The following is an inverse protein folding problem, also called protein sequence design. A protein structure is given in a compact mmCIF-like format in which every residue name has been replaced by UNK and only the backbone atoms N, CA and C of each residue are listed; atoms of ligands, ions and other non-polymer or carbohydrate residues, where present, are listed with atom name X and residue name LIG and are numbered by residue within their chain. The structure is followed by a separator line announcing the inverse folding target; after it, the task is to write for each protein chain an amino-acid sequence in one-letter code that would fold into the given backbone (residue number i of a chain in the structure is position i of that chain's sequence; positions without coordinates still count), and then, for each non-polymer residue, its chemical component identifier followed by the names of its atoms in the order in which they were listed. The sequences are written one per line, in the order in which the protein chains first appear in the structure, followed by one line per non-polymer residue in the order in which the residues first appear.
data_IF_507918638902
#
_entry.id   IF_507918638902
#
_cell.length_a   1.000
_cell.length_b   1.000
_cell.length_c   1.000
_cell.angle_alpha   90.00
_cell.angle_beta   90.00
_cell.angle_gamma   90.00
#
_symmetry.space_group_name_H-M   'P 1'
#
loop_
_entity.id
_entity.type
_entity.pdbx_description
1 polymer ?
#
# COMPACT_ATOMS: atom_id res chain seq x y z
N UNK A 1 -13.87 16.85 -5.45
CA UNK A 1 -13.78 16.92 -7.35
C UNK A 1 -12.14 16.08 -7.76
N UNK A 2 -12.12 15.18 -7.41
CA UNK A 2 -10.20 14.79 -7.26
C UNK A 2 -10.53 14.68 -9.42
N UNK A 3 -9.61 15.74 -9.37
CA UNK A 3 -8.99 15.67 -10.87
C UNK A 3 -8.47 14.68 -11.23
N UNK A 4 -8.73 13.94 -12.06
CA UNK A 4 -8.12 12.42 -12.35
C UNK A 4 -6.56 12.89 -13.54
N UNK A 5 -5.96 13.02 -12.99
CA UNK A 5 -4.51 13.47 -13.81
C UNK A 5 -4.53 12.23 -14.91
N UNK A 6 -4.26 12.36 -16.01
CA UNK A 6 -3.72 11.51 -17.05
C UNK A 6 -2.77 10.97 -16.72
N UNK A 7 -3.02 9.26 -17.07
CA UNK A 7 -1.95 8.48 -16.90
C UNK A 7 -1.61 7.48 -18.34
N UNK A 8 -0.72 7.20 -18.38
CA UNK A 8 -0.12 6.13 -20.05
C UNK A 8 0.26 4.35 -18.95
N UNK A 9 -0.16 3.68 -19.17
CA UNK A 9 -0.59 2.00 -19.29
C UNK A 9 0.31 1.44 -20.36
N UNK A 10 1.52 0.82 -19.89
CA UNK A 10 2.24 -0.38 -20.59
C UNK A 10 2.34 -1.97 -20.28
N UNK A 11 1.60 -2.99 -20.46
CA UNK A 11 1.51 -4.04 -20.63
C UNK A 11 2.49 -4.54 -20.89
N UNK A 12 3.06 -5.69 -19.78
CA UNK A 12 4.26 -6.61 -20.35
C UNK A 12 3.55 -7.71 -19.99
N UNK A 13 4.38 -8.85 -20.66
CA UNK A 13 3.85 -10.38 -20.48
C UNK A 13 5.06 -10.74 -19.66
N UNK A 14 6.25 -10.46 -20.06
CA UNK A 14 8.09 -11.28 -19.61
C UNK A 14 8.49 -10.28 -18.51
N UNK A 15 8.66 -10.64 -17.24
CA UNK A 15 8.41 -10.49 -15.54
C UNK A 15 10.17 -9.32 -16.40
N UNK A 16 10.97 -9.85 -16.74
CA UNK A 16 12.37 -9.46 -17.08
C UNK A 16 12.13 -7.70 -17.53
N UNK A 17 11.54 -8.11 -18.56
CA UNK A 17 11.47 -6.47 -19.41
C UNK A 17 11.04 -5.77 -19.03
N UNK A 18 9.98 -6.39 -18.25
CA UNK A 18 8.98 -4.75 -17.00
C UNK A 18 9.73 -4.90 -15.71
N UNK A 19 10.55 -5.18 -15.39
CA UNK A 19 11.65 -5.27 -14.28
C UNK A 19 12.64 -4.23 -14.58
N UNK A 20 12.79 -4.51 -15.92
CA UNK A 20 14.12 -3.59 -16.77
C UNK A 20 13.00 -2.45 -17.03
N UNK A 21 12.33 -1.73 -17.78
CA UNK A 21 11.34 -0.70 -18.10
C UNK A 21 11.29 0.09 -16.50
N UNK A 22 10.65 -0.68 -15.65
CA UNK A 22 10.71 -0.19 -14.48
C UNK A 22 11.79 0.56 -13.86
N UNK A 23 12.87 -0.09 -13.57
CA UNK A 23 14.39 0.64 -13.33
C UNK A 23 14.65 1.47 -14.86
N UNK A 24 14.36 1.74 -15.68
CA UNK A 24 14.80 2.98 -16.65
C UNK A 24 14.09 4.13 -16.36
N UNK A 25 12.45 3.95 -16.15
CA UNK A 25 11.45 4.70 -16.12
C UNK A 25 12.03 5.59 -14.53
N UNK A 26 12.50 4.86 -13.81
CA UNK A 26 12.96 5.43 -12.41
C UNK A 26 13.85 6.01 -12.41
N UNK A 27 15.14 5.32 -13.15
CA UNK A 27 16.28 6.29 -13.65
C UNK A 27 16.08 7.69 -14.29
N UNK A 28 15.40 7.33 -15.06
CA UNK A 28 14.46 8.53 -15.82
C UNK A 28 14.09 9.61 -15.23
N UNK A 29 13.51 9.48 -13.91
CA UNK A 29 13.07 10.35 -12.83
C UNK A 29 11.52 11.00 -13.08
N UNK A 30 10.97 9.68 -13.88
CA UNK A 30 9.21 9.13 -13.95
C UNK A 30 8.28 9.06 -12.80
N UNK A 31 8.30 8.56 -12.10
CA UNK A 31 8.08 8.18 -10.75
C UNK A 31 6.56 7.01 -11.08
N UNK A 32 7.22 6.20 -11.94
CA UNK A 32 6.31 4.93 -12.07
C UNK A 32 5.44 4.36 -10.98
N UNK A 33 4.10 3.95 -11.35
CA UNK A 33 3.65 2.79 -10.32
C UNK A 33 3.46 1.33 -11.43
N UNK A 34 3.89 0.82 -10.35
CA UNK A 34 3.97 -0.68 -11.11
C UNK A 34 2.97 -2.21 -10.65
N UNK A 35 2.44 -2.56 -11.24
CA UNK A 35 0.60 -3.38 -11.14
C UNK A 35 1.72 -4.74 -11.53
N UNK A 36 1.26 -5.82 -10.73
CA UNK A 36 1.97 -6.99 -10.83
C UNK A 36 1.02 -8.39 -10.16
N UNK A 37 0.52 -9.35 -11.11
CA UNK A 37 -0.17 -10.57 -10.57
C UNK A 37 0.39 -11.11 -9.48
N UNK A 38 1.37 -10.85 -9.21
CA UNK A 38 2.02 -11.62 -8.05
C UNK A 38 3.62 -11.00 -7.83
N UNK A 39 3.77 -11.00 -6.63
CA UNK A 39 4.90 -10.52 -5.57
C UNK A 39 6.51 -10.47 -6.26
N UNK A 40 6.71 -9.46 -7.34
CA UNK A 40 8.39 -9.27 -7.57
C UNK A 40 9.08 -9.04 -7.16
N UNK A 41 10.44 -10.18 -6.72
CA UNK A 41 11.50 -9.74 -5.54
C UNK A 41 12.16 -9.15 -5.69
N UNK A 42 12.66 -7.54 -5.05
CA UNK A 42 13.07 -6.45 -5.62
C UNK A 42 13.04 -5.49 -6.41
N UNK A 43 11.65 -5.64 -6.96
CA UNK A 43 10.80 -4.85 -7.39
C UNK A 43 11.03 -2.91 -6.84
N UNK A 44 11.04 -3.30 -5.44
CA UNK A 44 10.45 -2.20 -4.72
C UNK A 44 12.28 -1.16 -4.42
N UNK A 45 13.31 -1.56 -4.75
CA UNK A 45 14.54 -1.41 -4.73
C UNK A 45 14.44 -0.78 -6.47
N UNK A 46 14.31 -1.62 -7.80
CA UNK A 46 14.41 -0.73 -8.31
C UNK A 46 13.29 0.30 -9.45
N UNK A 47 12.20 0.66 -8.49
CA UNK A 47 11.18 1.18 -8.49
C UNK A 47 11.83 2.35 -7.34
N UNK A 48 12.71 2.38 -6.65
CA UNK A 48 13.24 3.46 -5.68
C UNK A 48 12.54 3.74 -4.70
N UNK A 49 11.67 2.68 -4.03
CA UNK A 49 10.80 3.12 -3.25
C UNK A 49 11.36 2.79 -1.89
N UNK A 50 11.48 3.55 -1.01
CA UNK A 50 11.91 4.06 0.15
C UNK A 50 11.09 2.27 1.46
N UNK A 51 12.16 1.70 2.34
CA UNK A 51 11.21 1.04 3.63
C UNK A 51 10.32 1.47 3.79
N UNK A 52 9.21 0.37 4.29
CA UNK A 52 8.30 1.21 4.89
C UNK A 52 8.41 2.00 6.73
N UNK A 53 7.49 2.88 6.84
CA UNK A 53 7.88 3.19 7.96
C UNK A 53 7.04 3.08 9.33
N UNK A 54 5.79 1.73 8.80
CA UNK A 54 4.78 1.60 9.59
C UNK A 54 5.43 0.66 10.80
N UNK A 55 6.52 0.37 11.15
CA UNK A 55 6.77 -0.56 12.25
C UNK A 55 7.30 0.75 13.28
N UNK A 56 7.75 1.69 12.83
CA UNK A 56 7.95 2.73 13.96
C UNK A 56 6.93 2.89 15.10
N UNK A 57 5.89 3.91 14.30
CA UNK A 57 4.64 3.47 14.75
C UNK A 57 3.72 2.51 15.63
N UNK A 58 3.41 1.29 15.03
CA UNK A 58 3.29 0.57 15.59
C UNK A 58 3.94 -0.14 16.68
N UNK A 59 5.29 0.23 17.35
CA UNK A 59 6.22 -0.21 18.04
C UNK A 59 6.05 0.68 19.21
N UNK A 60 5.62 2.13 18.93
CA UNK A 60 5.09 3.11 19.53
C UNK A 60 4.38 2.82 20.55
N UNK A 61 3.25 2.64 19.80
CA UNK A 61 2.12 2.08 20.13
C UNK A 61 1.78 0.54 21.19
N UNK A 62 2.73 -0.55 20.71
CA UNK A 62 2.91 -1.27 21.51
C UNK A 62 3.44 -1.13 23.03
N UNK A 63 4.49 0.08 22.78
CA UNK A 63 5.02 0.01 24.36
C UNK A 63 3.93 0.78 25.09
N UNK A 64 2.86 1.61 24.39
CA UNK A 64 1.60 2.27 25.05
C UNK A 64 0.85 1.13 25.97
N UNK A 65 0.79 0.15 25.03
CA UNK A 65 -0.01 -1.17 25.31
C UNK A 65 0.42 -1.81 26.34
N UNK A 66 2.08 -2.00 26.87
CA UNK A 66 2.58 -2.32 27.71
C UNK A 66 2.20 -1.65 28.65
N UNK A 67 2.92 -0.40 28.51
CA UNK A 67 2.43 0.51 29.84
C UNK A 67 1.62 0.86 30.60
N UNK A 68 0.11 0.45 29.45
CA UNK A 68 -1.15 0.32 29.77
C UNK A 68 -1.67 -0.49 30.30
N UNK A 69 -1.44 -1.95 30.13
CA UNK A 69 -1.88 -3.28 30.55
C UNK A 69 -0.83 -2.80 32.29
N UNK A 70 0.38 -2.94 32.71
CA UNK A 70 1.19 -2.82 33.70
C UNK A 70 0.57 -1.49 34.26
N UNK A 71 -0.31 -0.66 34.07
CA UNK A 71 -1.13 0.11 35.03
C UNK A 71 -2.35 -0.48 35.35
N UNK A 72 -2.76 -1.14 34.22
CA UNK A 72 -3.91 -1.31 34.58
C UNK A 72 -3.86 -2.39 35.97
N UNK A 73 -2.86 -3.15 35.82
CA UNK A 73 -2.62 -4.39 36.27
C UNK A 73 -2.35 -3.68 38.34
N UNK A 74 -1.90 -2.51 38.01
CA UNK A 74 -1.33 -2.09 39.19
C UNK A 74 -2.79 -1.30 39.98
N UNK A 75 -3.06 -0.51 38.78
CA UNK A 75 -4.37 0.22 39.61
C UNK A 75 -5.44 -0.82 40.15
N UNK A 76 -5.86 -1.87 39.55
CA UNK A 76 -6.59 -2.87 39.90
C UNK A 76 -5.97 -3.74 40.93
N UNK A 77 -5.28 -4.23 41.45
CA UNK A 77 -4.43 -4.99 42.29
C UNK A 77 -4.14 -4.20 43.34
N UNK A 78 -3.66 -2.82 43.23
CA UNK A 78 -2.78 -1.79 44.67
C UNK A 78 -4.16 -0.92 45.02
N UNK A 79 -5.00 -0.34 43.96
CA UNK A 79 -5.57 0.81 44.43
C UNK A 79 -6.88 0.86 44.37
N UNK A 80 -7.35 -0.14 43.41
CA UNK A 80 -8.90 -0.28 43.65
C UNK A 80 -9.79 -1.56 44.25
N UNK A 81 -8.74 -2.52 44.12
CA UNK A 81 -9.19 -3.26 45.53
C UNK A 81 -8.47 -4.28 45.98
N UNK A 82 -7.69 -4.12 46.59
CA UNK A 82 -6.65 -5.05 46.96
C UNK A 82 -6.77 -6.05 47.90
N UNK A 83 -6.75 -7.45 47.32
CA UNK A 83 -6.45 -8.38 47.65
C UNK A 83 -5.43 -9.42 48.21
N UNK A 84 -4.78 -10.08 49.50
CA UNK A 84 -3.92 -10.32 49.76
C UNK A 84 -4.73 -11.62 50.11
N UNK A 85 -4.21 -12.53 48.85
CA UNK A 85 -4.48 -14.25 48.92
C UNK A 85 -3.33 -14.54 49.11
N UNK A 86 -3.30 -15.48 50.07
CA UNK A 86 -1.59 -16.48 50.64
C UNK A 86 -0.73 -15.55 51.04
N UNK A 87 -0.89 -14.50 51.39
CA UNK A 87 0.57 -13.69 51.91
C UNK A 87 1.65 -13.14 50.48
N UNK A 88 0.69 -13.24 49.52
CA UNK A 88 1.16 -12.32 48.23
C UNK A 88 1.71 -11.00 48.85
N UNK A 89 2.63 -9.98 48.02
CA UNK A 89 2.84 -8.58 47.96
C UNK A 89 1.21 -8.36 47.03
N UNK A 90 0.72 -6.98 47.22
CA UNK A 90 -0.64 -6.75 46.64
C UNK A 90 0.04 -6.49 45.29
N UNK A 91 1.22 -5.86 44.59
CA UNK A 91 1.69 -5.72 43.54
C UNK A 91 2.29 -7.10 42.83
N UNK A 92 1.69 -8.20 42.61
CA UNK A 92 3.23 -9.03 41.89
C UNK A 92 3.35 -8.78 40.62
N UNK A 93 3.84 -7.84 40.09
CA UNK A 93 3.85 -8.11 38.70
C UNK A 93 4.62 -8.95 37.72
N UNK A 94 5.31 -10.22 38.58
CA UNK A 94 5.21 -11.16 37.31
C UNK A 94 3.91 -11.83 37.31
N UNK A 95 3.08 -12.36 37.94
CA UNK A 95 1.86 -12.18 37.53
C UNK A 95 0.77 -11.88 36.70
N UNK A 96 0.98 -10.48 35.95
CA UNK A 96 0.77 -9.88 35.12
C UNK A 96 1.36 -9.67 33.97
N UNK A 97 2.35 -10.42 33.84
CA UNK A 97 3.22 -10.32 32.42
C UNK A 97 2.27 -10.83 31.48
N UNK A 98 1.53 -12.01 31.51
CA UNK A 98 1.00 -12.28 30.48
C UNK A 98 -0.25 -11.20 30.03
N UNK A 99 -0.82 -10.83 31.08
CA UNK A 99 -1.97 -9.37 30.61
C UNK A 99 -1.28 -8.22 29.88
N UNK A 100 -0.01 -7.82 30.59
CA UNK A 100 0.35 -6.52 29.56
C UNK A 100 1.29 -6.86 28.80
N UNK A 101 1.93 -8.41 28.44
CA UNK A 101 2.05 -8.62 26.84
C UNK A 101 0.84 -8.60 26.02
N UNK A 102 -0.03 -9.19 26.59
CA UNK A 102 -1.38 -9.47 25.19
C UNK A 102 -2.00 -8.15 24.98
N UNK A 103 -1.73 -6.74 25.93
CA UNK A 103 -2.71 -5.89 26.13
C UNK A 103 -1.65 -4.86 24.43
N UNK A 104 -0.71 -5.08 24.78
CA UNK A 104 0.26 -4.43 23.85
C UNK A 104 0.16 -5.11 22.87
N UNK A 105 0.34 -6.50 22.44
CA UNK A 105 0.20 -7.36 21.39
C UNK A 105 -0.95 -6.62 20.60
N UNK A 106 -2.36 -6.68 21.28
CA UNK A 106 -3.30 -6.50 20.92
C UNK A 106 -3.58 -5.12 20.31
N UNK A 107 -3.22 -4.03 21.15
CA UNK A 107 -2.89 -2.90 20.90
C UNK A 107 -2.27 -2.38 19.79
N UNK A 108 -0.99 -3.11 19.02
CA UNK A 108 -0.05 -3.19 18.34
C UNK A 108 -0.53 -3.53 17.01
N UNK A 109 -1.40 -4.79 17.17
CA UNK A 109 -1.85 -5.63 16.04
C UNK A 109 -3.40 -4.84 15.52
N UNK A 110 -4.17 -3.92 16.23
CA UNK A 110 -5.11 -3.33 15.96
C UNK A 110 -4.27 -2.00 15.10
N UNK A 111 -3.31 -1.57 15.88
CA UNK A 111 -2.62 -0.07 15.15
C UNK A 111 -2.15 -0.89 13.54
N UNK A 112 -1.31 -1.95 13.72
CA UNK A 112 -0.79 -2.12 12.24
C UNK A 112 -1.85 -2.39 11.59
N UNK A 113 -3.15 -3.30 11.67
CA UNK A 113 -3.94 -3.54 10.62
C UNK A 113 -4.33 -1.66 10.45
N UNK A 114 -4.78 -0.96 11.00
CA UNK A 114 -5.30 0.60 10.74
C UNK A 114 -4.71 1.08 9.87
N UNK A 115 -3.28 0.99 10.07
CA UNK A 115 -1.76 1.49 9.50
C UNK A 115 -1.81 0.70 8.18
N UNK A 116 -1.81 -0.23 7.79
CA UNK A 116 -1.77 -0.88 6.68
C UNK A 116 -2.91 -0.76 6.15
N UNK A 117 -4.28 -0.35 6.17
CA UNK A 117 -5.38 -0.19 5.70
C UNK A 117 -5.45 1.42 5.32
N UNK A 118 -4.98 2.28 5.59
CA UNK A 118 -4.54 3.62 5.73
C UNK A 118 -3.74 4.10 4.62
N UNK A 119 -2.62 3.32 4.84
CA UNK A 119 -1.16 3.55 4.03
C UNK A 119 -1.55 3.16 2.45
N UNK A 120 -1.87 1.83 2.66
CA UNK A 120 -1.89 0.96 1.34
C UNK A 120 -3.50 1.51 1.05
N UNK A 121 -4.23 2.48 1.56
CA UNK A 121 -5.41 2.40 0.95
C UNK A 121 -6.31 2.00 0.72
N UNK A 122 -6.42 0.71 1.14
CA UNK A 122 -6.97 -0.85 0.92
C UNK A 122 -9.01 -0.10 0.50
N UNK A 123 -9.60 0.83 1.41
CA UNK A 123 -10.76 1.30 1.74
C UNK A 123 -10.89 1.26 0.44
N UNK A 124 -12.28 0.59 -0.13
CA UNK A 124 -13.10 0.78 -1.54
C UNK A 124 -12.86 2.21 -1.88
N UNK A 125 -12.49 2.97 -3.10
CA UNK A 125 -12.65 4.09 -3.38
C UNK A 125 -13.40 4.00 -4.75
N UNK A 126 -14.77 4.14 -4.74
CA UNK A 126 -15.50 4.06 -6.22
C UNK A 126 -15.31 4.83 -6.96
N UNK A 127 -14.12 5.45 -7.17
CA UNK A 127 -13.41 6.42 -8.00
C UNK A 127 -12.19 5.67 -8.71
N UNK A 128 -11.67 4.62 -8.42
CA UNK A 128 -10.66 3.60 -8.90
C UNK A 128 -10.82 2.95 -10.09
N UNK A 129 -10.04 3.45 -10.60
CA UNK A 129 -9.99 2.78 -12.17
C UNK A 129 -9.38 1.77 -12.27
N UNK A 130 -10.62 1.33 -12.89
CA UNK A 130 -10.03 -0.30 -13.53
C UNK A 130 -8.71 -0.26 -14.71
N UNK A 131 -7.33 -0.49 -14.42
CA UNK A 131 -6.86 -0.21 -15.76
C UNK A 131 -6.80 -1.42 -16.37
N UNK A 132 -6.87 -2.79 -15.95
CA UNK A 132 -7.68 -3.57 -16.95
C UNK A 132 -7.64 -5.21 -16.11
N UNK A 133 -8.50 -5.72 -16.40
CA UNK A 133 -8.56 -6.68 -15.34
C UNK A 133 -7.48 -8.01 -15.98
N UNK A 134 -6.95 -8.17 -16.76
CA UNK A 134 -5.90 -9.12 -17.23
C UNK A 134 -4.79 -8.81 -15.74
N UNK A 135 -4.16 -7.80 -15.17
CA UNK A 135 -3.37 -7.25 -14.15
C UNK A 135 -3.43 -8.14 -13.14
N UNK A 136 -4.68 -8.65 -12.88
CA UNK A 136 -4.78 -10.02 -11.66
C UNK A 136 -4.40 -11.30 -12.36
N UNK A 137 -4.08 -11.81 -13.58
CA UNK A 137 -3.96 -13.31 -14.51
C UNK A 137 -2.87 -13.06 -14.76
N UNK A 138 -2.10 -12.39 -16.16
CA UNK A 138 -1.05 -13.09 -16.50
C UNK A 138 -0.32 -11.76 -16.98
N UNK A 139 -0.64 -10.63 -16.74
CA UNK A 139 -0.15 -9.45 -17.60
C UNK A 139 0.30 -8.58 -16.37
N UNK A 140 1.63 -7.81 -16.16
CA UNK A 140 2.29 -6.61 -16.03
C UNK A 140 2.17 -5.92 -16.71
N UNK A 141 1.69 -4.17 -15.78
CA UNK A 141 1.46 -3.29 -16.27
C UNK A 141 2.30 -2.13 -15.39
N UNK A 142 3.09 -0.90 -16.16
CA UNK A 142 3.70 0.08 -16.08
C UNK A 142 2.88 1.28 -16.21
N UNK A 143 2.47 2.01 -15.24
CA UNK A 143 2.04 3.39 -15.11
C UNK A 143 2.74 4.34 -15.09
N UNK A 144 2.75 5.53 -16.27
CA UNK A 144 3.51 6.44 -15.84
C UNK A 144 2.32 7.51 -15.72
N UNK A 145 2.37 8.69 -15.14
CA UNK A 145 1.66 9.98 -14.64
C UNK A 145 2.35 10.69 -16.04
N UNK A 146 1.01 11.47 -16.70
CA UNK A 146 1.24 12.39 -17.96
C UNK A 146 1.74 13.41 -16.58
N UNK A 147 2.92 14.39 -16.94
CA UNK A 147 3.12 15.41 -16.39
C UNK A 147 3.31 16.68 -17.34
N UNK A 148 2.79 17.92 -16.62
CA UNK A 148 3.20 18.95 -17.87
C UNK A 148 3.90 19.46 -18.39
N UNK A 149 5.29 18.26 -18.74
CA UNK A 149 6.56 18.96 -19.59
C UNK A 149 6.51 17.26 -20.15
N UNK A 150 5.43 16.21 -20.02
CA UNK A 150 5.78 14.76 -20.80
C UNK A 150 4.52 14.67 -21.65
N UNK A 151 4.23 14.77 -22.96
CA UNK A 151 3.27 14.61 -23.51
C UNK A 151 2.79 12.99 -23.11
N UNK A 152 1.60 12.61 -23.34
CA UNK A 152 1.32 11.18 -23.62
C UNK A 152 1.25 10.47 -25.03
N UNK A 153 1.88 10.80 -26.03
CA UNK A 153 2.80 10.28 -27.13
C UNK A 153 4.13 10.02 -27.13
N UNK A 154 4.86 10.75 -26.03
CA UNK A 154 6.28 10.57 -25.80
C UNK A 154 5.95 9.09 -25.09
N UNK A 155 5.80 9.82 -23.78
CA UNK A 155 5.83 8.46 -23.07
C UNK A 155 4.93 6.76 -23.57
N UNK A 156 4.10 7.35 -24.19
CA UNK A 156 3.28 5.87 -25.47
C UNK A 156 4.42 4.98 -25.99
N UNK A 157 5.59 6.52 -26.30
CA UNK A 157 6.34 5.91 -27.71
C UNK A 157 7.66 4.92 -26.94
N UNK A 158 8.08 5.96 -25.46
CA UNK A 158 8.97 5.18 -24.91
C UNK A 158 8.65 3.76 -23.90
N UNK A 159 7.75 3.74 -24.02
CA UNK A 159 6.85 1.99 -23.25
C UNK A 159 6.59 1.60 -24.20
N UNK A 160 6.66 1.41 -25.53
CA UNK A 160 6.60 0.40 -26.92
C UNK A 160 8.65 0.40 -26.71
N UNK A 161 9.17 1.26 -27.24
CA UNK A 161 10.72 0.78 -26.85
C UNK A 161 11.17 0.46 -26.07
N UNK A 162 10.67 0.26 -24.83
CA UNK A 162 10.64 -0.46 -23.67
C UNK A 162 10.29 -2.25 -23.39
N UNK A 163 9.53 -2.71 -24.82
CA UNK A 163 9.04 -3.77 -24.83
C UNK A 163 7.59 -4.08 -24.54
N UNK A 164 7.34 -2.80 -24.37
CA UNK A 164 5.46 -2.87 -23.92
C UNK A 164 4.69 -3.48 -24.87
N UNK A 165 3.81 -4.42 -24.85
CA UNK A 165 3.08 -5.42 -26.18
C UNK A 165 1.71 -4.70 -26.14
N UNK A 166 1.00 -3.73 -25.12
CA UNK A 166 0.30 -2.75 -25.86
C UNK A 166 0.35 -1.56 -24.57
N UNK A 167 -0.16 -0.35 -24.85
CA UNK A 167 0.21 0.62 -24.65
C UNK A 167 -1.55 1.44 -24.26
N UNK A 168 -1.47 1.94 -23.48
CA UNK A 168 -3.62 2.64 -23.80
C UNK A 168 -3.07 4.18 -22.52
N UNK A 169 -3.91 5.29 -22.83
CA UNK A 169 -3.53 6.54 -22.32
C UNK A 169 -5.03 6.34 -21.83
N UNK A 170 -5.27 6.73 -19.96
CA UNK A 170 -6.40 6.66 -19.37
C UNK A 170 -6.43 7.94 -19.18
N UNK A 171 -7.78 8.45 -18.54
CA UNK A 171 -7.97 9.46 -18.26
C UNK A 171 -7.99 11.02 -19.03
N UNK A 172 -7.47 10.97 -20.49
CA UNK A 172 -8.35 11.77 -21.80
C UNK A 172 -9.43 11.55 -21.93
N UNK A 173 -10.69 12.58 -21.94
CA UNK A 173 -12.11 11.92 -22.08
C UNK A 173 -11.67 12.11 -22.80
N UNK A 174 -12.02 10.91 -24.35
CA UNK A 174 -12.53 10.87 -25.24
C UNK A 174 -13.73 10.73 -25.17
N UNK A 175 -14.03 12.36 -26.36
CA UNK A 175 -14.87 12.24 -26.95
C UNK A 175 -15.01 11.27 -27.92
N UNK A 176 -16.23 10.47 -27.54
CA UNK A 176 -16.08 9.27 -28.37
C UNK A 176 -17.83 9.83 -29.13
N UNK A 177 -17.45 10.39 -30.38
CA UNK A 177 -18.24 10.84 -31.17
C UNK A 177 -18.47 9.23 -31.53
N UNK A 178 -19.64 8.60 -30.94
CA UNK A 178 -20.87 7.61 -31.49
C UNK A 178 -21.30 7.86 -32.59
N UNK A 179 -20.60 7.54 -33.35
CA UNK A 179 -20.64 7.08 -34.61
C UNK A 179 -22.35 6.77 -35.12
N UNK A 180 -23.54 6.63 -35.09
CA UNK A 180 -24.97 6.14 -34.41
C UNK A 180 -24.60 5.30 -36.09
N UNK A 181 -25.16 4.04 -35.94
CA UNK A 181 -25.65 3.24 -37.53
C UNK A 181 -26.50 3.86 -38.11
N UNK A 182 -26.96 4.71 -39.03
CA UNK A 182 -28.35 5.21 -39.35
C UNK A 182 -29.03 3.79 -39.81
N UNK A 183 -29.63 3.21 -39.34
CA UNK A 183 -30.86 2.10 -40.04
C UNK A 183 -31.71 2.89 -41.29
N UNK A 184 -31.30 2.73 -42.38
CA UNK A 184 -32.08 2.67 -43.59
C UNK A 184 -33.19 1.38 -43.80
#
# INVERSE_FOLDING_TARGET
MSETKPIVAGYYRDQQTFTDACAAATAAGMHPEAFTPYPVHGLDVKLGIPRSLIGRPVLTVILIGFALGLFLAWFTQYQDYPLNVGGKPYFAWQTFVVVILETGLLLGALANMGLALHFCRLLPDPNTRLINDRITDDTFALVLPISANKDAAVLSAWLREHGAEEVQVLGVRQSTSVEEPAHA
#
